data_IF_951041098378
#
_entry.id   IF_951041098378
#
_cell.length_a   1.000
_cell.length_b   1.000
_cell.length_c   1.000
_cell.angle_alpha   90.00
_cell.angle_beta   90.00
_cell.angle_gamma   90.00
#
_symmetry.space_group_name_H-M   'P 1'
#
loop_
_entity.id
_entity.type
_entity.pdbx_description
1 polymer ?
#
# COMPACT_ATOMS: atom_id res chain seq x y z
N UNK A 1 -6.94 15.95 8.88
CA UNK A 1 -5.58 15.82 9.46
C UNK A 1 -4.63 15.55 8.16
N UNK A 2 -4.55 14.42 7.64
CA UNK A 2 -3.02 13.52 6.83
C UNK A 2 -2.53 14.72 5.99
N UNK A 3 -3.12 15.35 5.11
CA UNK A 3 -3.13 15.93 4.12
C UNK A 3 -2.02 17.35 4.64
N UNK A 4 -3.05 17.94 5.77
CA UNK A 4 -2.52 19.21 6.15
C UNK A 4 -0.89 18.84 6.92
N UNK A 5 -0.87 17.50 7.92
CA UNK A 5 0.19 17.32 8.18
C UNK A 5 1.68 16.58 7.07
N UNK A 6 0.97 15.93 5.81
CA UNK A 6 1.84 16.05 4.94
C UNK A 6 2.47 17.13 3.88
N UNK A 7 1.78 18.06 3.67
CA UNK A 7 1.85 19.37 3.17
C UNK A 7 2.31 20.23 4.01
N UNK A 8 2.42 19.81 5.62
CA UNK A 8 3.44 20.33 5.99
C UNK A 8 5.21 20.33 6.22
N UNK A 9 4.65 18.77 6.74
CA UNK A 9 6.11 18.24 6.40
C UNK A 9 7.14 17.71 5.23
N UNK A 10 6.57 17.30 4.09
CA UNK A 10 6.70 16.75 3.23
C UNK A 10 6.06 17.00 2.12
N UNK A 11 6.17 18.48 1.30
CA UNK A 11 5.42 18.95 0.24
C UNK A 11 5.65 18.23 -0.81
N UNK A 12 6.39 17.74 -1.05
CA UNK A 12 6.97 16.11 -2.50
C UNK A 12 6.10 15.10 -2.52
N UNK A 13 5.08 14.87 -1.46
CA UNK A 13 4.47 14.03 -0.98
C UNK A 13 3.39 13.88 -1.34
N UNK A 14 2.68 15.83 -1.56
CA UNK A 14 1.10 16.08 -1.01
C UNK A 14 0.56 15.80 -1.97
N UNK A 15 1.22 15.97 -3.60
CA UNK A 15 0.23 15.46 -4.57
C UNK A 15 -0.35 14.19 -4.61
N UNK A 16 0.53 12.80 -3.98
CA UNK A 16 0.24 11.58 -3.74
C UNK A 16 -0.55 11.37 -2.70
N UNK A 17 -0.18 11.79 -1.46
CA UNK A 17 -1.04 11.60 -0.36
C UNK A 17 -2.43 12.84 -0.53
N UNK A 18 -2.50 13.78 -0.80
CA UNK A 18 -3.70 14.80 -0.87
C UNK A 18 -4.65 14.16 -2.03
N UNK A 19 -4.33 13.69 -3.12
CA UNK A 19 -5.03 12.99 -3.83
C UNK A 19 -5.88 11.60 -3.61
N UNK A 20 -5.00 10.58 -2.55
CA UNK A 20 -5.83 9.72 -1.91
C UNK A 20 -6.32 10.23 -0.74
N UNK A 21 -6.34 11.55 0.34
CA UNK A 21 -6.98 11.74 0.94
C UNK A 21 -8.61 12.40 0.35
N UNK A 22 -8.32 12.87 -0.66
CA UNK A 22 -9.60 13.32 -1.22
C UNK A 22 -10.29 12.10 -1.75
N UNK A 23 -9.70 11.37 -2.47
CA UNK A 23 -10.81 9.84 -2.14
C UNK A 23 -10.99 9.21 -1.24
N UNK A 24 -10.88 9.55 -0.20
CA UNK A 24 -11.16 9.12 1.11
C UNK A 24 -12.25 10.24 2.08
N UNK A 25 -12.29 11.41 1.27
CA UNK A 25 -13.08 12.29 1.82
C UNK A 25 -14.28 12.28 1.10
N UNK A 26 -14.36 11.86 -0.44
CA UNK A 26 -15.78 12.07 -1.15
C UNK A 26 -16.48 10.40 -0.59
N UNK A 27 -15.53 9.41 -0.45
CA UNK A 27 -16.00 8.14 0.62
C UNK A 27 -17.01 8.87 1.61
N UNK A 28 -16.15 9.31 2.04
CA UNK A 28 -16.66 9.58 4.25
C UNK A 28 -17.47 10.36 4.31
N UNK A 29 -17.86 11.42 3.27
CA UNK A 29 -18.34 13.32 3.92
C UNK A 29 -19.66 12.74 3.31
N UNK A 30 -20.59 11.51 2.88
CA UNK A 30 -21.75 11.00 3.06
C UNK A 30 -22.54 12.10 2.02
N UNK A 31 -22.45 12.89 1.68
CA UNK A 31 -22.83 14.18 1.05
C UNK A 31 -22.96 14.32 -0.95
N UNK A 32 -21.40 13.49 -1.13
CA UNK A 32 -21.26 13.03 -2.67
C UNK A 32 -21.08 11.88 -3.20
N UNK A 33 -22.47 11.15 -3.03
CA UNK A 33 -22.51 10.02 -2.94
C UNK A 33 -21.87 9.51 -5.04
N UNK A 34 -23.10 10.39 -5.97
CA UNK A 34 -22.47 10.27 -7.33
C UNK A 34 -21.18 10.50 -7.25
N UNK A 35 -20.39 11.15 -7.21
CA UNK A 35 -18.82 11.94 -6.97
C UNK A 35 -18.30 10.66 -6.61
N UNK A 36 -18.50 9.79 -5.22
CA UNK A 36 -17.54 8.84 -4.59
C UNK A 36 -18.33 8.05 -5.55
N UNK A 37 -19.10 7.10 -5.99
CA UNK A 37 -19.46 6.03 -7.04
C UNK A 37 -18.63 6.10 -8.69
N UNK A 38 -18.96 7.45 -9.23
CA UNK A 38 -18.42 7.46 -10.37
C UNK A 38 -16.78 7.22 -10.55
N UNK A 39 -16.04 7.86 -9.22
CA UNK A 39 -14.38 8.03 -8.82
C UNK A 39 -14.18 6.19 -8.84
N UNK A 40 -14.85 5.79 -7.71
CA UNK A 40 -15.05 4.32 -7.86
C UNK A 40 -14.87 2.72 -8.77
N UNK A 41 -15.86 3.78 -10.01
CA UNK A 41 -16.13 2.43 -10.95
C UNK A 41 -15.53 3.21 -12.36
N UNK A 42 -16.88 3.70 -12.35
CA UNK A 42 -16.48 4.36 -14.02
C UNK A 42 -14.87 5.33 -14.07
N UNK A 43 -14.30 6.09 -13.88
CA UNK A 43 -13.55 7.17 -13.58
C UNK A 43 -12.26 5.84 -13.69
N UNK A 44 -12.12 5.29 -12.39
CA UNK A 44 -10.65 4.48 -12.16
C UNK A 44 -10.91 3.55 -13.93
N UNK A 45 -11.88 3.04 -13.83
CA UNK A 45 -11.96 1.81 -15.01
C UNK A 45 -11.46 2.43 -16.33
N UNK A 46 -11.63 3.58 -16.60
CA UNK A 46 -11.32 4.53 -17.54
C UNK A 46 -9.74 4.95 -17.95
N UNK A 47 -9.39 5.27 -16.38
CA UNK A 47 -8.31 6.10 -16.21
C UNK A 47 -7.09 4.69 -16.53
N UNK A 48 -7.70 3.32 -15.66
CA UNK A 48 -6.78 2.19 -15.49
C UNK A 48 -6.63 1.60 -17.40
N UNK A 49 -7.07 1.60 -17.56
CA UNK A 49 -7.22 0.91 -19.30
C UNK A 49 -6.20 2.79 -19.87
N UNK A 50 -6.05 3.33 -19.81
CA UNK A 50 -5.25 4.03 -20.09
C UNK A 50 -3.69 4.10 -19.92
N UNK A 51 -3.89 3.62 -18.78
CA UNK A 51 -2.63 3.67 -18.13
C UNK A 51 -1.87 2.20 -18.19
N UNK A 52 -2.56 1.41 -18.20
CA UNK A 52 -2.45 0.05 -19.03
C UNK A 52 -1.53 0.22 -20.74
N UNK A 53 -2.34 1.46 -21.51
CA UNK A 53 -1.89 1.13 -22.75
C UNK A 53 -0.47 1.72 -22.61
N UNK A 54 -0.91 3.14 -21.87
CA UNK A 54 0.54 3.96 -21.75
C UNK A 54 1.63 3.45 -21.11
N UNK A 55 1.88 2.26 -20.64
CA UNK A 55 2.73 1.54 -19.38
C UNK A 55 3.01 0.44 -20.81
N UNK A 56 1.94 -0.61 -21.19
CA UNK A 56 2.52 -1.31 -21.94
C UNK A 56 2.99 -0.76 -23.30
N UNK A 57 3.08 0.55 -23.78
CA UNK A 57 3.69 0.76 -25.09
C UNK A 57 4.89 1.35 -24.80
N UNK A 58 5.31 1.18 -23.73
CA UNK A 58 6.76 1.62 -23.11
C UNK A 58 8.05 -0.18 -22.82
N UNK A 59 6.96 -1.34 -23.08
CA UNK A 59 7.12 -2.72 -23.15
C UNK A 59 7.93 -3.20 -24.27
N UNK A 60 8.51 -2.18 -25.44
CA UNK A 60 8.90 -2.57 -26.52
C UNK A 60 10.62 -4.11 -26.20
N UNK A 61 10.54 -4.53 -26.96
CA UNK A 61 11.52 -5.69 -26.85
C UNK A 61 12.78 -5.37 -26.48
N UNK A 62 13.61 -3.92 -27.22
CA UNK A 62 14.81 -3.46 -26.23
C UNK A 62 14.73 -2.59 -25.07
N UNK A 63 13.86 -2.64 -24.55
CA UNK A 63 13.51 -1.96 -23.66
C UNK A 63 13.15 -3.21 -21.93
N UNK A 64 12.97 -3.73 -22.74
CA UNK A 64 11.98 -5.21 -21.68
C UNK A 64 13.18 -6.37 -21.54
N UNK A 65 14.09 -6.93 -22.71
CA UNK A 65 14.78 -7.49 -22.97
C UNK A 65 16.19 -7.14 -22.53
N UNK A 66 16.60 -6.65 -21.37
CA UNK A 66 17.53 -6.47 -21.14
C UNK A 66 18.25 -7.06 -19.63
N UNK A 67 19.80 -7.16 -19.45
CA UNK A 67 19.74 -7.87 -18.07
C UNK A 67 19.02 -6.79 -17.31
N UNK A 68 19.34 -5.30 -17.04
CA UNK A 68 18.84 -4.63 -16.10
C UNK A 68 17.37 -4.69 -15.57
N UNK A 69 16.09 -5.16 -16.59
CA UNK A 69 15.25 -5.10 -16.08
C UNK A 69 14.89 -6.97 -15.45
N UNK A 70 15.87 -7.83 -15.72
CA UNK A 70 15.99 -9.15 -14.53
C UNK A 70 16.23 -8.67 -13.20
N UNK A 71 17.37 -7.86 -13.12
CA UNK A 71 17.58 -7.40 -11.64
C UNK A 71 16.24 -6.41 -11.08
N UNK A 72 15.53 -5.97 -11.89
CA UNK A 72 14.42 -5.01 -11.46
C UNK A 72 13.52 -6.48 -10.76
N UNK A 73 12.96 -7.09 -11.48
CA UNK A 73 12.20 -8.64 -10.87
C UNK A 73 12.83 -8.96 -9.59
N UNK A 74 14.49 -9.68 -9.87
CA UNK A 74 14.94 -10.05 -8.30
C UNK A 74 15.08 -9.03 -7.41
N UNK A 75 15.21 -8.04 -7.76
CA UNK A 75 15.03 -6.81 -6.10
C UNK A 75 13.76 -6.72 -6.07
N UNK A 76 12.36 -6.83 -7.20
CA UNK A 76 11.50 -6.85 -6.42
C UNK A 76 11.17 -7.92 -5.51
N UNK A 77 11.26 -9.05 -6.07
CA UNK A 77 10.89 -10.39 -5.01
C UNK A 77 11.96 -10.21 -3.63
N UNK A 78 13.11 -9.86 -3.31
CA UNK A 78 14.03 -9.53 -2.43
C UNK A 78 12.98 -8.52 -1.31
N UNK A 79 12.70 -7.16 -2.47
CA UNK A 79 12.21 -6.26 -1.35
C UNK A 79 10.75 -6.22 -1.08
N UNK A 80 10.17 -7.63 -1.57
CA UNK A 80 8.36 -8.04 -0.99
C UNK A 80 8.80 -9.32 0.36
N UNK A 81 10.21 -9.67 0.46
CA UNK A 81 10.66 -10.85 1.39
C UNK A 81 10.82 -9.88 2.36
N UNK A 82 11.91 -8.94 2.31
CA UNK A 82 12.31 -7.80 3.07
C UNK A 82 11.43 -7.09 3.85
N UNK A 83 10.43 -6.59 3.14
CA UNK A 83 9.02 -6.04 3.58
C UNK A 83 8.50 -6.65 4.52
N UNK A 84 7.80 -7.72 4.50
CA UNK A 84 7.11 -8.60 4.93
C UNK A 84 8.58 -9.18 6.31
N UNK A 85 9.44 -9.44 6.47
CA UNK A 85 10.18 -9.66 7.30
C UNK A 85 10.39 -8.66 8.19
N UNK A 86 10.38 -7.36 7.76
CA UNK A 86 10.67 -5.82 8.76
C UNK A 86 9.26 -5.98 9.36
N UNK A 87 7.91 -6.13 8.56
CA UNK A 87 6.74 -5.89 9.19
C UNK A 87 6.60 -6.95 10.33
N UNK A 88 6.70 -8.12 10.31
CA UNK A 88 6.93 -9.43 11.16
C UNK A 88 7.74 -9.24 12.52
N UNK A 89 8.84 -8.20 12.12
CA UNK A 89 9.82 -8.35 13.04
C UNK A 89 9.00 -6.89 13.92
N UNK A 90 8.56 -5.39 13.45
CA UNK A 90 8.20 -4.81 14.09
C UNK A 90 7.26 -5.09 15.09
N UNK A 91 6.32 -6.13 14.48
CA UNK A 91 5.35 -6.40 14.95
C UNK A 91 5.95 -7.14 16.51
N UNK A 92 6.85 -7.80 16.34
CA UNK A 92 7.44 -8.24 17.46
C UNK A 92 7.76 -7.23 18.35
N UNK A 93 8.70 -6.28 18.12
CA UNK A 93 9.43 -4.97 18.92
C UNK A 93 8.32 -4.09 19.48
N UNK A 94 7.20 -4.07 18.45
CA UNK A 94 6.28 -3.19 19.38
C UNK A 94 5.39 -4.17 20.84
N UNK A 95 5.51 -5.64 20.45
CA UNK A 95 5.16 -6.38 21.57
C UNK A 95 6.16 -6.48 23.05
N UNK A 96 7.29 -5.61 22.91
CA UNK A 96 7.72 -5.32 24.01
C UNK A 96 7.76 -4.34 25.10
N UNK A 97 7.03 -3.54 24.13
CA UNK A 97 6.22 -2.30 24.89
C UNK A 97 5.16 -1.81 25.25
N UNK A 98 4.11 -2.91 24.25
CA UNK A 98 2.61 -2.82 24.55
C UNK A 98 1.81 -4.14 25.71
N UNK A 99 1.34 -2.97 26.15
CA UNK A 99 0.44 -3.83 27.15
C UNK A 99 -0.67 -5.12 26.20
N UNK A 100 -0.81 -4.49 25.32
CA UNK A 100 -2.09 -5.37 24.02
C UNK A 100 -1.00 -6.15 22.97
N UNK A 101 -0.87 -7.64 23.49
CA UNK A 101 0.26 -8.14 22.09
C UNK A 101 -0.54 -8.21 21.01
N UNK A 102 0.51 -7.77 20.23
CA UNK A 102 0.24 -7.58 18.93
C UNK A 102 0.09 -9.11 18.02
N UNK A 103 -0.34 -9.65 17.45
CA UNK A 103 -0.13 -11.35 16.88
C UNK A 103 0.76 -10.49 15.47
N UNK A 104 2.01 -11.16 15.50
CA UNK A 104 2.67 -10.62 14.48
C UNK A 104 2.88 -11.21 13.31
N UNK A 105 1.54 -12.04 12.64
CA UNK A 105 0.93 -12.11 11.55
C UNK A 105 0.40 -10.69 10.81
N UNK A 106 -0.16 -9.87 11.96
CA UNK A 106 -0.59 -8.69 11.48
C UNK A 106 0.32 -7.48 10.95
N UNK A 107 1.82 -8.01 11.07
CA UNK A 107 2.45 -7.26 10.57
C UNK A 107 3.33 -7.46 9.69
N UNK A 108 3.14 -8.69 9.06
CA UNK A 108 3.15 -8.83 7.36
C UNK A 108 1.94 -8.67 6.46
N UNK A 109 1.05 -8.20 6.77
CA UNK A 109 -0.18 -7.27 6.19
C UNK A 109 0.49 -6.12 6.05
N UNK A 110 1.24 -5.50 6.11
CA UNK A 110 1.76 -4.08 6.51
C UNK A 110 2.29 -3.92 4.90
N UNK A 111 2.67 -5.06 3.97
CA UNK A 111 2.63 -4.80 2.58
C UNK A 111 1.42 -4.53 1.98
N UNK A 112 1.53 -3.24 1.17
CA UNK A 112 0.50 -2.73 0.69
C UNK A 112 -0.24 -3.05 -0.40
N UNK A 113 -0.41 -4.44 -0.93
CA UNK A 113 -1.31 -5.22 -1.91
C UNK A 113 -2.66 -5.52 -0.75
N UNK A 114 -3.63 -3.87 -1.20
CA UNK A 114 -4.89 -3.93 -0.82
C UNK A 114 -5.87 -5.11 -1.73
N UNK A 115 -6.57 -5.83 -0.99
CA UNK A 115 -6.86 -5.86 0.41
C UNK A 115 -6.03 -7.64 0.73
N UNK A 116 -5.64 -8.40 -0.51
CA UNK A 116 -4.78 -9.71 -0.83
C UNK A 116 -3.68 -10.04 0.56
N UNK A 117 -2.82 -8.87 1.14
CA UNK A 117 -2.32 -9.17 2.06
C UNK A 117 -2.34 -9.59 3.12
N UNK A 118 -3.87 -8.79 3.28
CA UNK A 118 -4.79 -8.67 4.69
C UNK A 118 -5.59 -10.52 4.95
N UNK A 119 -5.84 -10.27 3.73
CA UNK A 119 -6.35 -11.81 3.19
C UNK A 119 -5.56 -13.10 3.74
N UNK A 120 -4.02 -13.15 3.17
CA UNK A 120 -3.26 -14.13 3.17
C UNK A 120 -2.83 -13.98 4.58
N UNK A 121 -2.97 -13.02 5.42
CA UNK A 121 -2.34 -13.48 6.53
C UNK A 121 -3.26 -14.01 7.51
N UNK A 122 -5.01 -13.54 6.93
CA UNK A 122 -6.14 -14.04 7.49
C UNK A 122 -5.42 -15.72 7.73
N UNK A 123 -5.48 -15.88 6.67
CA UNK A 123 -5.45 -17.61 5.85
C UNK A 123 -4.59 -18.68 6.80
N UNK A 124 -3.20 -18.02 6.86
CA UNK A 124 -2.38 -18.41 7.58
C UNK A 124 -2.65 -18.34 9.22
N UNK A 125 -3.75 -17.08 9.47
CA UNK A 125 -4.09 -17.13 11.21
C UNK A 125 -4.85 -18.68 11.45
N UNK A 126 -5.72 -18.47 10.30
CA UNK A 126 -6.66 -19.78 10.70
C UNK A 126 -6.23 -20.84 10.53
N UNK A 127 -5.18 -21.45 9.81
CA UNK A 127 -4.17 -22.33 9.81
C UNK A 127 -3.75 -22.77 10.52
N UNK A 128 -3.17 -21.31 11.49
CA UNK A 128 -2.98 -21.77 13.05
C UNK A 128 -3.83 -22.04 13.77
N UNK A 129 -5.12 -21.27 14.30
CA UNK A 129 -6.06 -21.87 14.75
C UNK A 129 -7.37 -20.92 14.03
N UNK A 130 -8.61 -21.84 13.65
CA UNK A 130 -9.99 -22.00 13.27
C UNK A 130 -10.68 -21.11 13.61
N UNK A 131 -10.53 -20.33 15.08
CA UNK A 131 -11.41 -19.57 14.97
C UNK A 131 -10.69 -18.32 15.45
N UNK A 132 -9.71 -17.88 15.07
CA UNK A 132 -8.95 -16.81 14.33
C UNK A 132 -8.84 -15.98 13.38
N UNK A 133 -9.75 -14.84 13.55
CA UNK A 133 -10.21 -14.24 12.12
C UNK A 133 -9.29 -12.80 12.25
N UNK A 134 -8.54 -12.40 11.50
CA UNK A 134 -7.22 -11.67 11.62
C UNK A 134 -7.88 -10.44 10.37
N UNK A 135 -8.76 -10.94 9.34
CA UNK A 135 -9.04 -9.92 8.45
C UNK A 135 -9.53 -8.27 8.80
N UNK A 136 -10.26 -8.51 9.77
CA UNK A 136 -10.76 -7.25 9.94
C UNK A 136 -9.49 -6.25 10.82
N UNK A 137 -8.39 -6.83 11.41
CA UNK A 137 -7.50 -6.27 12.14
C UNK A 137 -6.66 -6.07 11.48
N UNK A 138 -5.95 -6.96 10.52
CA UNK A 138 -4.88 -6.76 9.18
C UNK A 138 -5.24 -5.39 8.26
N UNK A 139 -6.83 -5.31 7.83
CA UNK A 139 -6.63 -4.13 7.56
C UNK A 139 -5.81 -2.58 7.95
N UNK A 140 -6.02 -2.51 9.08
CA UNK A 140 -5.44 -1.72 9.60
C UNK A 140 -4.02 -1.67 9.22
N UNK A 141 -2.43 -2.00 9.53
CA UNK A 141 -1.70 -2.22 8.64
C UNK A 141 -1.50 -2.36 7.30
N UNK A 142 -2.37 -2.81 6.41
CA UNK A 142 -2.31 -2.43 5.09
C UNK A 142 -2.71 -1.45 4.73
N UNK A 143 -3.23 -0.94 5.19
CA UNK A 143 -3.81 0.36 4.60
C UNK A 143 -2.62 1.52 5.05
N UNK A 144 -2.41 1.59 6.65
CA UNK A 144 -0.73 2.13 6.47
C UNK A 144 0.13 1.86 6.05
N UNK A 145 0.68 0.71 5.27
CA UNK A 145 0.97 0.96 4.06
C UNK A 145 1.41 1.52 2.83
N UNK A 146 -0.05 1.64 1.89
CA UNK A 146 -0.11 2.13 1.41
C UNK A 146 -0.18 3.69 1.64
N UNK A 147 -0.03 4.18 2.41
CA UNK A 147 -0.03 5.96 3.14
C UNK A 147 2.09 5.74 3.41
N UNK A 148 2.33 4.96 3.98
CA UNK A 148 3.49 4.56 3.78
C UNK A 148 4.47 4.45 2.80
N UNK A 149 3.84 3.69 1.46
CA UNK A 149 4.13 4.48 0.09
C UNK A 149 4.20 5.32 -0.16
N UNK A 150 3.87 5.98 -0.05
CA UNK A 150 3.51 7.45 -0.96
C UNK A 150 4.10 8.41 -0.36
N UNK A 151 4.54 8.26 1.49
CA UNK A 151 5.36 9.20 2.26
C UNK A 151 6.84 8.70 1.50
N UNK A 152 7.43 7.45 1.22
CA UNK A 152 8.19 7.09 1.22
C UNK A 152 8.60 7.32 -0.28
N UNK A 153 8.08 7.23 -1.50
CA UNK A 153 8.14 8.13 -2.75
C UNK A 153 8.08 9.70 -2.53
N UNK A 154 7.68 9.90 -1.79
CA UNK A 154 7.72 11.20 -1.54
C UNK A 154 8.80 12.19 -1.56
N UNK A 155 9.24 11.71 0.42
CA UNK A 155 10.84 11.34 0.39
C UNK A 155 11.92 11.40 -0.57
N UNK A 156 11.86 10.42 -1.42
CA UNK A 156 12.86 9.88 -2.41
C UNK A 156 12.97 11.26 -3.28
N UNK A 157 11.56 11.67 -3.79
CA UNK A 157 11.12 12.17 -4.48
C UNK A 157 12.17 13.38 -4.45
N UNK A 158 11.90 14.32 -2.93
CA UNK A 158 12.98 15.56 -2.59
C UNK A 158 14.44 14.91 -2.45
N UNK A 159 14.57 13.83 -2.41
CA UNK A 159 16.02 13.76 -2.57
C UNK A 159 16.69 13.58 -4.13
N UNK A 160 16.27 13.44 -5.09
CA UNK A 160 16.29 13.35 -6.52
C UNK A 160 15.62 14.52 -7.52
N UNK A 161 15.18 15.10 -6.86
CA UNK A 161 14.47 15.54 -7.72
C UNK A 161 14.85 17.30 -7.32
#
# INVERSE_FOLDING_TARGET
>A
MLALLVGMLLPDAAPLVGMFAFGNLLRECGVVDRLADTTRNALINIVTILLGLTVGSKLSADAFLQIKTLGILVLGLVAFCAGTAAGVLMARVMNMFSTNKINPLIGSAGVSAVPMAARVSNKVGLEANPQNFLLMHAMGPNVAGVIGSAVAAGILLSFVG
#
